data_IF_923364776070
#
_entry.id   IF_923364776070
#
_cell.length_a   1.000
_cell.length_b   1.000
_cell.length_c   1.000
_cell.angle_alpha   90.00
_cell.angle_beta   90.00
_cell.angle_gamma   90.00
#
_symmetry.space_group_name_H-M   'P 1'
#
loop_
_entity.id
_entity.type
_entity.pdbx_description
1 polymer ?
#
# COMPACT_ATOMS: atom_id res chain seq x y z
N UNK A 1 56.35 -5.97 -14.78
CA UNK A 1 55.41 -7.40 -15.35
C UNK A 1 55.54 -8.21 -14.04
N UNK A 2 54.19 -8.91 -13.45
CA UNK A 2 54.32 -9.63 -12.49
C UNK A 2 55.12 -11.11 -12.61
N UNK A 3 55.81 -11.62 -11.54
CA UNK A 3 56.24 -12.98 -11.83
C UNK A 3 55.48 -13.90 -12.03
N UNK A 4 55.45 -14.40 -13.33
CA UNK A 4 54.84 -16.22 -13.99
C UNK A 4 55.02 -16.92 -12.48
N UNK A 5 56.08 -17.03 -12.06
CA UNK A 5 55.81 -17.81 -10.86
C UNK A 5 54.99 -17.45 -9.58
N UNK A 6 55.00 -16.63 -9.00
CA UNK A 6 54.05 -15.61 -8.40
C UNK A 6 52.79 -15.90 -8.43
N UNK A 7 52.55 -15.45 -9.70
CA UNK A 7 50.97 -15.89 -10.62
C UNK A 7 50.63 -17.44 -10.29
N UNK A 8 51.58 -18.24 -10.52
CA UNK A 8 51.12 -19.74 -10.20
C UNK A 8 50.91 -20.27 -9.15
N UNK A 9 51.34 -19.81 -8.08
CA UNK A 9 51.42 -20.04 -6.78
C UNK A 9 50.34 -19.51 -6.15
N UNK A 10 49.72 -18.36 -6.92
CA UNK A 10 48.43 -17.77 -6.51
C UNK A 10 47.58 -18.74 -6.69
N UNK A 11 47.22 -19.02 -8.32
CA UNK A 11 46.41 -19.87 -8.82
C UNK A 11 46.56 -21.57 -7.71
N UNK A 12 47.29 -21.84 -7.91
CA UNK A 12 47.70 -23.01 -7.17
C UNK A 12 46.84 -22.97 -5.53
N UNK A 13 46.80 -22.18 -4.76
CA UNK A 13 46.17 -21.88 -3.67
C UNK A 13 45.00 -21.07 -4.20
N UNK A 14 44.42 -21.22 -5.14
CA UNK A 14 43.02 -20.67 -4.82
C UNK A 14 41.75 -21.93 -5.09
N UNK A 15 40.75 -21.82 -4.66
CA UNK A 15 39.61 -22.73 -4.58
C UNK A 15 39.12 -22.95 -6.21
N UNK A 16 38.86 -23.94 -6.85
CA UNK A 16 38.53 -24.04 -8.25
C UNK A 16 36.84 -22.63 -8.30
N UNK A 17 36.01 -22.96 -7.24
CA UNK A 17 35.10 -21.24 -7.09
C UNK A 17 35.96 -19.85 -7.01
N UNK A 18 36.87 -19.59 -6.96
CA UNK A 18 37.32 -18.79 -6.74
C UNK A 18 38.48 -18.37 -8.07
N UNK A 19 38.54 -19.44 -8.39
CA UNK A 19 39.43 -19.32 -9.96
C UNK A 19 38.30 -18.96 -10.99
N UNK A 20 37.25 -19.66 -10.83
CA UNK A 20 35.65 -19.09 -11.79
C UNK A 20 35.05 -17.85 -11.78
N UNK A 21 35.38 -16.96 -10.22
CA UNK A 21 34.95 -16.25 -10.21
C UNK A 21 35.63 -15.31 -10.44
N UNK A 22 37.07 -15.16 -10.33
CA UNK A 22 38.09 -14.55 -10.95
C UNK A 22 38.27 -14.21 -12.35
N UNK A 23 37.77 -15.21 -13.12
CA UNK A 23 37.76 -15.62 -14.85
C UNK A 23 36.24 -15.04 -15.38
N UNK A 24 35.35 -15.06 -14.10
CA UNK A 24 34.36 -14.30 -14.82
C UNK A 24 33.57 -13.12 -14.43
N UNK A 25 33.04 -12.87 -13.52
CA UNK A 25 32.53 -11.67 -12.76
C UNK A 25 33.66 -10.63 -12.73
N UNK A 26 34.81 -11.49 -11.78
CA UNK A 26 36.13 -9.93 -12.10
C UNK A 26 37.23 -10.01 -13.38
N UNK A 27 36.56 -10.49 -13.90
CA UNK A 27 37.36 -10.86 -15.20
C UNK A 27 38.08 -9.57 -16.06
N UNK A 28 37.62 -8.57 -15.52
CA UNK A 28 38.02 -6.88 -15.73
C UNK A 28 38.71 -6.35 -15.47
N UNK A 29 38.93 -7.15 -13.99
CA UNK A 29 40.07 -6.51 -12.59
C UNK A 29 41.02 -7.46 -12.98
N UNK A 30 41.14 -8.06 -13.81
CA UNK A 30 42.50 -9.52 -13.71
C UNK A 30 43.38 -9.36 -14.65
N UNK A 31 44.41 -9.41 -14.55
CA UNK A 31 45.39 -9.78 -16.07
C UNK A 31 45.48 -10.34 -16.97
N UNK A 32 45.59 -10.76 -18.52
CA UNK A 32 45.24 -11.49 -19.00
C UNK A 32 46.26 -12.50 -18.71
N UNK A 33 47.61 -12.76 -18.67
CA UNK A 33 48.45 -13.22 -17.64
C UNK A 33 48.13 -14.14 -16.27
N UNK A 34 47.29 -13.18 -15.65
CA UNK A 34 46.83 -14.16 -14.59
C UNK A 34 45.46 -14.65 -15.07
N UNK A 35 44.80 -14.16 -16.02
CA UNK A 35 43.27 -15.25 -16.51
C UNK A 35 43.81 -16.47 -17.03
N UNK A 36 44.92 -16.80 -18.01
CA UNK A 36 45.39 -17.48 -18.72
C UNK A 36 46.40 -18.53 -17.73
N UNK A 37 46.87 -18.50 -16.53
CA UNK A 37 47.01 -19.23 -15.84
C UNK A 37 46.40 -19.80 -14.29
N UNK A 38 45.40 -19.21 -14.53
CA UNK A 38 44.03 -19.79 -13.51
C UNK A 38 43.20 -20.45 -14.58
N UNK A 39 43.16 -20.44 -16.03
CA UNK A 39 42.03 -21.42 -16.72
C UNK A 39 43.25 -22.64 -16.93
N UNK A 40 44.26 -22.47 -16.68
CA UNK A 40 45.63 -23.47 -17.38
C UNK A 40 45.12 -24.17 -15.57
N UNK A 41 45.16 -23.85 -14.24
CA UNK A 41 45.03 -24.43 -13.28
C UNK A 41 43.28 -25.48 -13.63
N UNK A 42 42.65 -25.34 -13.84
CA UNK A 42 41.22 -25.46 -13.68
C UNK A 42 41.35 -26.47 -14.62
N UNK A 43 42.02 -26.60 -15.51
CA UNK A 43 42.59 -27.61 -16.56
C UNK A 43 42.83 -28.89 -15.83
N UNK A 44 44.47 -28.57 -15.05
CA UNK A 44 45.24 -29.42 -14.49
C UNK A 44 44.19 -30.32 -13.14
N UNK A 45 43.36 -29.56 -12.83
CA UNK A 45 42.55 -29.99 -11.82
C UNK A 45 41.43 -30.75 -12.69
N UNK A 46 41.19 -30.90 -14.12
CA UNK A 46 40.39 -31.82 -15.29
C UNK A 46 38.99 -31.59 -14.92
N UNK A 47 39.15 -30.13 -14.83
CA UNK A 47 37.86 -29.11 -14.82
C UNK A 47 37.70 -27.94 -15.52
N UNK A 48 36.79 -27.03 -16.57
CA UNK A 48 36.53 -26.18 -16.79
C UNK A 48 35.54 -25.12 -16.56
N UNK A 49 35.74 -23.42 -17.02
CA UNK A 49 34.69 -22.36 -16.44
C UNK A 49 33.37 -22.97 -16.99
N UNK A 50 33.04 -23.65 -18.06
CA UNK A 50 32.03 -23.94 -18.74
C UNK A 50 31.15 -24.98 -17.98
N UNK A 51 32.31 -25.99 -17.57
CA UNK A 51 31.76 -26.97 -16.81
C UNK A 51 31.77 -26.55 -15.24
N UNK A 52 31.98 -25.47 -15.01
CA UNK A 52 31.37 -25.16 -13.34
C UNK A 52 30.05 -24.42 -13.63
N UNK A 53 30.34 -23.56 -14.61
CA UNK A 53 28.77 -22.75 -14.72
C UNK A 53 27.76 -23.52 -15.21
N UNK A 54 27.65 -24.93 -15.80
CA UNK A 54 27.03 -25.65 -15.80
C UNK A 54 26.39 -26.57 -14.77
N UNK A 55 26.62 -25.76 -13.64
CA UNK A 55 25.94 -26.70 -12.46
C UNK A 55 25.04 -25.84 -11.45
N UNK A 56 23.81 -26.17 -11.92
CA UNK A 56 22.74 -25.33 -11.18
C UNK A 56 21.95 -26.18 -9.97
N UNK A 57 22.73 -25.82 -8.59
CA UNK A 57 21.78 -26.47 -7.70
C UNK A 57 20.08 -25.82 -7.71
N UNK A 58 19.55 -26.88 -7.54
CA UNK A 58 17.96 -26.78 -7.74
C UNK A 58 17.45 -27.39 -6.51
N UNK A 59 16.23 -26.40 -6.29
CA UNK A 59 15.36 -27.57 -4.75
C UNK A 59 13.97 -26.78 -5.51
N UNK A 60 13.53 -27.65 -6.23
CA UNK A 60 11.44 -27.42 -6.40
C UNK A 60 10.88 -28.58 -6.03
N UNK A 61 9.54 -27.84 -4.98
CA UNK A 61 8.95 -28.38 -3.90
C UNK A 61 9.66 -29.76 -2.91
N UNK A 62 9.42 -30.46 -2.48
CA UNK A 62 10.13 -31.38 -1.40
C UNK A 62 10.45 -32.31 -2.08
N UNK A 63 11.02 -32.72 -3.63
CA UNK A 63 11.08 -34.18 -3.85
C UNK A 63 12.03 -33.63 -4.72
N UNK A 64 12.74 -32.75 -5.16
CA UNK A 64 13.68 -32.65 -6.49
C UNK A 64 14.91 -31.26 -5.86
N UNK A 65 15.71 -32.02 -5.27
CA UNK A 65 16.75 -31.65 -4.41
C UNK A 65 17.68 -31.77 -5.25
N UNK A 66 18.67 -31.41 -5.98
CA UNK A 66 19.95 -31.88 -6.83
C UNK A 66 20.65 -30.70 -8.05
N UNK A 67 21.37 -30.88 -8.27
CA UNK A 67 22.55 -30.72 -9.01
C UNK A 67 22.34 -30.90 -10.85
N UNK A 68 21.89 -29.52 -11.00
CA UNK A 68 21.65 -30.15 -12.91
C UNK A 68 22.48 -29.51 -13.96
N UNK A 69 22.11 -29.40 -14.85
CA UNK A 69 22.19 -28.60 -16.18
C UNK A 69 21.63 -27.58 -16.51
N UNK A 70 22.43 -26.37 -17.09
CA UNK A 70 21.57 -25.13 -17.54
C UNK A 70 19.74 -25.25 -17.92
N UNK A 71 20.25 -26.07 -19.28
CA UNK A 71 19.00 -26.36 -20.12
C UNK A 71 18.09 -27.57 -19.33
N UNK A 72 18.23 -27.73 -18.43
CA UNK A 72 17.18 -29.04 -17.30
C UNK A 72 16.80 -27.73 -16.27
N UNK A 73 18.10 -27.18 -15.53
CA UNK A 73 16.80 -25.74 -15.30
C UNK A 73 16.16 -25.12 -15.86
N UNK A 74 16.39 -24.44 -17.30
CA UNK A 74 15.57 -24.05 -17.76
C UNK A 74 14.20 -24.64 -18.21
N UNK A 75 14.15 -25.89 -18.30
CA UNK A 75 12.69 -26.71 -18.39
C UNK A 75 11.63 -26.22 -17.44
N UNK A 76 12.41 -26.48 -16.25
CA UNK A 76 11.48 -26.55 -14.97
C UNK A 76 10.91 -24.31 -15.10
N UNK A 77 11.21 -24.36 -16.08
CA UNK A 77 10.85 -22.59 -16.41
C UNK A 77 9.64 -22.42 -17.01
N UNK A 78 8.34 -23.30 -17.04
CA UNK A 78 7.49 -23.26 -18.13
C UNK A 78 6.05 -23.37 -18.18
N UNK A 79 4.84 -22.54 -18.31
CA UNK A 79 3.37 -22.15 -18.47
C UNK A 79 2.80 -22.90 -17.77
N UNK A 80 3.41 -24.40 -17.79
CA UNK A 80 2.48 -25.33 -17.17
C UNK A 80 2.50 -25.50 -15.99
N UNK A 81 3.73 -24.91 -15.14
CA UNK A 81 3.80 -25.03 -13.94
C UNK A 81 2.83 -24.44 -13.24
N UNK A 82 2.19 -24.95 -11.36
CA UNK A 82 1.27 -24.95 -11.23
C UNK A 82 1.43 -23.11 -10.72
N UNK A 83 0.20 -22.08 -10.49
CA UNK A 83 0.02 -21.20 -9.62
C UNK A 83 0.85 -21.43 -8.04
N UNK A 84 1.38 -20.42 -7.25
CA UNK A 84 2.35 -20.20 -6.28
C UNK A 84 3.18 -21.98 -6.53
N UNK A 85 3.79 -22.00 -7.12
CA UNK A 85 4.89 -23.21 -7.31
C UNK A 85 5.88 -22.64 -7.07
N UNK A 86 7.17 -22.35 -6.28
CA UNK A 86 8.49 -22.25 -6.39
C UNK A 86 9.88 -23.15 -6.53
N UNK A 87 10.31 -22.50 -7.34
CA UNK A 87 11.97 -23.25 -7.23
C UNK A 87 12.95 -22.37 -7.25
N UNK A 88 14.19 -22.67 -6.14
CA UNK A 88 15.21 -22.02 -5.93
C UNK A 88 16.07 -22.26 -6.81
N UNK A 89 17.27 -21.64 -7.82
CA UNK A 89 18.29 -22.02 -8.86
C UNK A 89 19.33 -21.06 -7.88
N UNK A 90 20.55 -22.12 -7.49
CA UNK A 90 21.78 -21.82 -6.81
C UNK A 90 22.65 -21.86 -8.27
N UNK A 91 23.42 -20.42 -8.73
CA UNK A 91 24.84 -21.06 -9.69
C UNK A 91 25.63 -21.10 -8.57
N UNK A 92 27.03 -21.69 -9.97
CA UNK A 92 28.06 -22.23 -8.79
C UNK A 92 28.63 -21.39 -7.96
N UNK A 93 28.97 -19.84 -8.11
CA UNK A 93 29.09 -19.15 -6.97
C UNK A 93 28.46 -19.34 -6.09
N UNK A 94 27.53 -19.29 -5.94
CA UNK A 94 26.58 -19.59 -4.39
C UNK A 94 25.55 -18.92 -4.55
N UNK A 95 25.05 -17.38 -5.14
CA UNK A 95 24.13 -17.09 -4.96
C UNK A 95 22.79 -17.49 -6.10
N UNK A 96 21.45 -17.03 -4.71
CA UNK A 96 20.39 -18.12 -5.56
C UNK A 96 19.28 -17.33 -6.00
N UNK A 97 18.26 -17.66 -6.91
CA UNK A 97 17.05 -16.76 -7.51
C UNK A 97 15.88 -18.35 -7.14
N UNK A 98 15.09 -17.35 -6.56
CA UNK A 98 13.83 -18.15 -6.22
C UNK A 98 12.96 -17.65 -7.16
N UNK A 99 12.42 -18.46 -8.20
CA UNK A 99 11.20 -18.07 -9.00
C UNK A 99 10.02 -18.79 -8.26
N UNK A 100 9.09 -17.74 -8.33
CA UNK A 100 7.33 -17.84 -7.71
C UNK A 100 6.45 -18.26 -9.32
N UNK A 101 5.67 -19.12 -9.36
CA UNK A 101 5.05 -19.13 -10.46
C UNK A 101 3.57 -17.83 -10.00
N UNK A 102 3.59 -17.04 -10.52
CA UNK A 102 2.24 -16.12 -10.21
C UNK A 102 0.41 -16.50 -11.55
N UNK A 103 -0.09 -16.11 -11.03
CA UNK A 103 -1.66 -16.35 -12.25
C UNK A 103 -1.09 -15.33 -13.52
N UNK A 104 -0.66 -13.97 -13.34
CA UNK A 104 -0.19 -13.35 -14.16
C UNK A 104 1.35 -13.46 -15.27
N UNK A 105 2.25 -14.19 -14.34
CA UNK A 105 3.48 -14.37 -14.58
C UNK A 105 4.54 -15.11 -13.64
N UNK A 106 5.69 -14.16 -13.10
CA UNK A 106 6.43 -15.02 -12.13
C UNK A 106 7.02 -13.72 -11.61
N UNK A 107 7.30 -14.15 -10.12
CA UNK A 107 7.90 -13.28 -9.36
C UNK A 107 9.46 -13.80 -9.11
N UNK A 108 10.15 -13.36 -9.20
CA UNK A 108 11.64 -13.82 -9.00
C UNK A 108 12.53 -12.98 -7.69
N UNK A 109 13.00 -14.03 -6.90
CA UNK A 109 13.20 -13.43 -5.37
C UNK A 109 15.29 -13.54 -5.65
N UNK A 110 16.25 -12.37 -5.38
CA UNK A 110 17.46 -12.43 -5.58
C UNK A 110 17.44 -12.65 -4.52
N UNK A 111 18.82 -13.71 -4.00
CA UNK A 111 19.53 -13.77 -2.72
C UNK A 111 21.19 -14.14 -3.01
N UNK A 112 21.79 -13.00 -2.36
CA UNK A 112 23.36 -13.46 -1.78
C UNK A 112 23.30 -14.14 -0.51
N UNK A 113 23.74 -15.39 -0.56
CA UNK A 113 23.80 -16.44 0.21
C UNK A 113 22.09 -16.22 1.24
N UNK A 114 22.13 -16.50 2.12
CA UNK A 114 21.04 -16.16 2.82
C UNK A 114 20.27 -14.73 3.29
N UNK A 115 20.77 -13.79 2.40
CA UNK A 115 20.65 -12.25 2.17
C UNK A 115 19.40 -12.23 1.20
N UNK A 116 18.32 -12.06 1.43
CA UNK A 116 17.21 -11.75 0.75
C UNK A 116 17.87 -10.00 0.55
N UNK A 117 17.99 -9.89 -1.57
CA UNK A 117 18.26 -8.84 -2.10
C UNK A 117 17.05 -7.57 -2.65
N UNK A 118 16.68 -8.21 -4.16
CA UNK A 118 15.57 -7.11 -4.82
C UNK A 118 14.61 -8.28 -5.35
N UNK A 119 13.26 -8.34 -5.69
CA UNK A 119 12.33 -8.63 -6.40
C UNK A 119 11.48 -8.56 -7.41
N UNK A 120 11.91 -9.27 -8.59
CA UNK A 120 11.25 -8.97 -9.91
C UNK A 120 9.94 -9.61 -10.25
N UNK A 121 8.98 -8.49 -10.87
CA UNK A 121 8.02 -9.28 -11.33
C UNK A 121 7.83 -9.14 -12.68
N UNK A 122 8.09 -10.56 -13.27
CA UNK A 122 7.85 -10.59 -14.76
C UNK A 122 6.70 -11.90 -15.53
N UNK A 123 6.15 -10.64 -16.76
CA UNK A 123 4.64 -11.26 -17.08
C UNK A 123 5.26 -12.31 -18.10
N UNK A 124 5.90 -12.49 -18.22
CA UNK A 124 6.59 -13.58 -19.57
C UNK A 124 7.91 -14.83 -18.92
N UNK A 125 6.77 -15.83 -19.02
CA UNK A 125 7.99 -16.94 -18.93
C UNK A 125 8.65 -17.06 -20.24
N UNK A 126 8.99 -16.88 -21.49
CA UNK A 126 10.10 -16.55 -22.09
C UNK A 126 11.21 -15.64 -21.41
N UNK A 127 10.85 -14.24 -20.72
CA UNK A 127 11.53 -13.70 -20.04
C UNK A 127 12.19 -13.76 -19.12
N UNK A 128 11.24 -14.77 -17.83
CA UNK A 128 12.05 -15.24 -17.44
C UNK A 128 13.12 -16.29 -16.90
N UNK A 129 13.01 -16.87 -18.31
CA UNK A 129 13.24 -18.05 -18.82
C UNK A 129 15.00 -17.25 -19.04
N UNK A 130 14.86 -16.20 -19.93
CA UNK A 130 16.03 -15.60 -20.30
C UNK A 130 16.87 -14.88 -19.39
N UNK A 131 16.15 -14.47 -18.45
CA UNK A 131 16.20 -14.09 -16.61
C UNK A 131 17.85 -15.28 -16.17
N UNK A 132 16.95 -15.81 -15.95
CA UNK A 132 17.61 -17.24 -15.45
C UNK A 132 18.67 -17.81 -16.03
N UNK A 133 18.68 -17.68 -17.02
CA UNK A 133 19.66 -18.38 -18.00
C UNK A 133 20.85 -17.35 -17.99
N UNK A 134 20.91 -15.80 -18.12
CA UNK A 134 21.71 -15.24 -17.93
C UNK A 134 22.85 -15.42 -16.33
N UNK A 135 21.65 -15.09 -15.90
CA UNK A 135 22.40 -15.49 -14.18
C UNK A 135 22.57 -16.84 -13.75
N UNK A 136 22.07 -17.83 -13.97
CA UNK A 136 23.27 -19.14 -13.68
C UNK A 136 24.39 -19.09 -14.79
N UNK A 137 24.52 -18.52 -15.64
CA UNK A 137 25.35 -18.40 -16.66
C UNK A 137 26.61 -17.02 -16.22
N UNK A 138 26.25 -16.67 -15.31
CA UNK A 138 27.02 -15.38 -14.25
C UNK A 138 27.27 -14.22 -15.92
N UNK A 139 26.03 -14.18 -16.09
CA UNK A 139 26.04 -12.93 -16.97
C UNK A 139 25.02 -11.54 -16.14
N UNK A 140 25.20 -10.50 -16.97
CA UNK A 140 24.42 -9.37 -16.55
C UNK A 140 22.93 -9.68 -16.76
N UNK A 141 22.55 -9.77 -15.76
CA UNK A 141 20.32 -9.90 -16.54
C UNK A 141 19.54 -8.86 -15.65
N UNK A 142 20.04 -7.62 -14.86
CA UNK A 142 19.17 -6.88 -14.10
C UNK A 142 18.45 -5.81 -14.96
N UNK A 143 19.27 -5.62 -16.17
CA UNK A 143 17.93 -4.88 -17.53
C UNK A 143 16.89 -5.40 -17.88
N UNK A 144 17.31 -7.38 -17.81
CA UNK A 144 16.45 -7.81 -18.87
C UNK A 144 15.08 -8.30 -17.63
N UNK A 145 15.38 -7.99 -16.08
CA UNK A 145 14.81 -8.39 -15.33
C UNK A 145 13.55 -7.03 -14.81
N UNK A 146 14.34 -5.95 -15.33
CA UNK A 146 13.51 -5.04 -15.26
C UNK A 146 13.03 -4.07 -13.87
N UNK A 147 12.26 -3.94 -13.64
CA UNK A 147 11.85 -3.10 -12.23
C UNK A 147 12.24 -3.67 -10.99
N UNK A 148 12.96 -3.50 -10.07
CA UNK A 148 12.65 -4.08 -8.62
C UNK A 148 12.00 -3.56 -7.74
N UNK A 149 11.79 -4.48 -6.88
CA UNK A 149 10.87 -4.41 -5.62
C UNK A 149 11.42 -4.68 -4.11
N UNK A 150 11.68 -3.72 -3.27
CA UNK A 150 11.72 -4.27 -2.01
C UNK A 150 10.52 -4.95 -1.10
N UNK A 151 10.43 -6.15 -0.78
CA UNK A 151 9.19 -6.72 -0.62
C UNK A 151 8.63 -6.21 1.06
N UNK A 152 9.33 -5.75 1.69
CA UNK A 152 9.38 -5.10 2.98
C UNK A 152 8.41 -3.88 2.82
N UNK A 153 8.46 -3.21 1.94
CA UNK A 153 7.52 -1.74 1.56
C UNK A 153 6.30 -2.68 1.43
N UNK A 154 5.95 -3.84 1.34
CA UNK A 154 4.78 -4.31 0.63
C UNK A 154 4.04 -4.49 2.00
N UNK A 155 2.58 -4.54 2.02
CA UNK A 155 1.90 -4.76 3.45
C UNK A 155 0.97 -5.87 2.61
N UNK A 156 0.20 -6.84 3.83
CA UNK A 156 -1.13 -7.40 3.60
C UNK A 156 -2.14 -6.95 3.24
N UNK A 157 -2.50 -7.23 2.17
CA UNK A 157 -4.02 -6.52 1.73
C UNK A 157 -4.87 -7.37 2.57
N UNK A 158 -5.00 -8.89 2.19
CA UNK A 158 -5.45 -9.63 2.61
C UNK A 158 -4.86 -11.51 2.92
N UNK A 159 -6.05 -11.91 3.92
CA UNK A 159 -5.01 -13.29 3.98
C UNK A 159 -5.87 -14.39 4.31
N UNK A 160 -6.05 -15.65 3.96
CA UNK A 160 -7.05 -16.82 3.66
C UNK A 160 -6.59 -18.21 4.05
N UNK A 161 -7.50 -18.91 4.44
CA UNK A 161 -7.16 -20.24 4.61
C UNK A 161 -7.53 -20.97 3.03
N UNK A 162 -8.20 -20.22 2.28
CA UNK A 162 -8.35 -20.94 1.04
C UNK A 162 -7.87 -20.06 0.03
N UNK A 163 -7.06 -21.09 -0.66
CA UNK A 163 -6.05 -20.45 -1.67
C UNK A 163 -6.68 -19.75 -2.77
N UNK A 164 -8.07 -20.48 -2.94
CA UNK A 164 -9.06 -20.01 -4.49
C UNK A 164 -9.73 -18.75 -3.93
N UNK A 165 -10.21 -18.33 -3.13
CA UNK A 165 -10.01 -16.79 -2.46
C UNK A 165 -9.16 -15.45 -3.07
N UNK A 166 -7.97 -16.42 -2.33
CA UNK A 166 -6.67 -15.21 -2.89
C UNK A 166 -6.31 -14.85 -4.65
N UNK A 167 -6.15 -16.59 -4.91
CA UNK A 167 -6.40 -16.29 -6.46
C UNK A 167 -7.12 -15.41 -7.14
N UNK A 168 -8.50 -15.51 -6.79
CA UNK A 168 -9.82 -14.81 -7.05
C UNK A 168 -9.63 -13.27 -7.10
N UNK A 169 -8.95 -13.02 -5.71
CA UNK A 169 -8.25 -11.95 -5.66
C UNK A 169 -7.40 -11.13 -6.88
N UNK A 170 -6.00 -12.18 -6.50
CA UNK A 170 -5.44 -11.84 -7.58
C UNK A 170 -5.54 -11.30 -8.89
N UNK A 171 -6.59 -13.03 -9.36
CA UNK A 171 -6.75 -12.38 -11.07
C UNK A 171 -7.71 -10.54 -11.14
N UNK A 172 -8.28 -10.23 -10.51
CA UNK A 172 -9.06 -9.32 -10.07
C UNK A 172 -8.01 -8.02 -10.03
N UNK A 173 -6.86 -7.95 -9.00
CA UNK A 173 -5.84 -7.03 -9.45
C UNK A 173 -4.48 -6.94 -10.60
N UNK A 174 -5.13 -8.16 -11.26
CA UNK A 174 -3.79 -8.24 -12.37
C UNK A 174 -4.77 -7.57 -13.36
N UNK A 175 -6.71 -7.65 -13.51
CA UNK A 175 -7.05 -7.31 -14.49
C UNK A 175 -7.30 -5.83 -14.35
N UNK A 176 -6.86 -5.37 -13.29
CA UNK A 176 -7.09 -3.50 -13.22
C UNK A 176 -5.39 -2.86 -13.66
N UNK A 177 -4.41 -4.18 -13.79
CA UNK A 177 -3.08 -3.54 -13.89
C UNK A 177 -2.15 -3.08 -12.21
N UNK A 178 -3.08 -3.62 -10.95
CA UNK A 178 -2.44 -3.23 -9.97
C UNK A 178 -1.37 -3.87 -9.48
N UNK A 179 -0.10 -3.76 -9.22
CA UNK A 179 1.11 -5.05 -8.88
C UNK A 179 0.72 -5.55 -7.04
N UNK A 180 1.09 -6.63 -7.41
CA UNK A 180 0.26 -7.49 -6.21
C UNK A 180 1.13 -9.03 -6.09
N UNK A 181 1.74 -9.61 -5.15
CA UNK A 181 2.20 -11.04 -4.98
C UNK A 181 1.19 -11.77 -3.87
N UNK A 182 1.67 -12.97 -4.01
CA UNK A 182 0.85 -13.85 -3.11
C UNK A 182 2.30 -14.28 -2.08
N UNK A 183 2.07 -14.37 -1.23
CA UNK A 183 3.57 -14.53 -0.09
C UNK A 183 3.79 -15.73 -0.21
N UNK A 184 5.20 -16.16 -0.84
CA UNK A 184 5.45 -17.31 -1.20
C UNK A 184 5.64 -18.20 0.69
N UNK A 185 5.40 -19.66 -0.42
CA UNK A 185 5.15 -20.25 1.06
C UNK A 185 6.30 -20.65 1.75
N UNK A 186 7.55 -20.63 1.22
CA UNK A 186 8.95 -19.97 1.80
C UNK A 186 9.02 -18.74 2.96
N UNK A 187 7.93 -18.16 2.66
CA UNK A 187 8.01 -16.90 3.95
C UNK A 187 6.90 -17.33 4.91
N UNK A 188 6.05 -18.39 4.80
CA UNK A 188 4.68 -18.84 5.61
C UNK A 188 5.29 -19.63 6.61
N UNK A 189 4.91 -19.15 7.99
CA UNK A 189 5.49 -20.27 9.27
C UNK A 189 5.25 -21.77 9.21
N UNK A 190 5.45 -22.85 9.53
CA UNK A 190 5.07 -24.20 8.92
C UNK A 190 3.66 -24.34 9.64
N UNK A 191 3.22 -23.54 10.89
CA UNK A 191 1.85 -23.57 11.57
C UNK A 191 0.75 -22.17 11.04
N UNK A 192 1.28 -21.18 10.15
CA UNK A 192 0.17 -20.52 9.61
C UNK A 192 -0.10 -21.27 8.27
N UNK A 193 -1.36 -21.91 7.95
CA UNK A 193 -2.02 -21.95 7.04
C UNK A 193 -2.35 -20.72 6.35
N UNK A 194 -2.58 -19.54 6.65
CA UNK A 194 -2.81 -18.50 5.66
C UNK A 194 -2.11 -18.22 4.42
N UNK A 195 -2.86 -17.58 3.51
CA UNK A 195 -2.41 -17.52 2.32
C UNK A 195 -2.05 -16.19 2.31
N UNK A 196 -1.18 -15.34 1.66
CA UNK A 196 -1.28 -13.66 2.35
C UNK A 196 -0.63 -13.22 0.88
N UNK A 197 -2.21 -12.24 0.31
CA UNK A 197 -2.09 -11.42 -1.10
C UNK A 197 -1.23 -9.94 -0.28
N UNK A 198 0.25 -9.33 -0.96
CA UNK A 198 0.97 -8.74 -0.80
C UNK A 198 0.28 -7.50 -1.50
N UNK A 199 0.36 -6.27 -1.22
CA UNK A 199 0.44 -4.98 -2.10
C UNK A 199 0.96 -3.89 -1.84
N UNK A 200 1.66 -3.19 -2.80
CA UNK A 200 2.41 -2.20 -2.19
C UNK A 200 1.82 -1.21 -1.75
N UNK A 201 1.87 -0.22 -0.70
CA UNK A 201 2.11 0.46 0.13
C UNK A 201 0.70 1.76 0.15
N UNK A 202 1.50 2.34 -1.01
CA UNK A 202 0.79 3.32 -2.09
C UNK A 202 -0.77 2.59 -3.11
N UNK A 203 -0.30 1.52 -3.36
CA UNK A 203 -1.37 1.12 -3.72
C UNK A 203 -2.72 0.14 -3.15
N UNK A 204 -2.57 0.27 -2.48
CA UNK A 204 -3.60 -0.16 -1.14
C UNK A 204 -4.96 0.06 -1.05
N UNK A 205 -5.08 1.57 -1.20
CA UNK A 205 -6.81 2.29 -1.97
C UNK A 205 -7.37 1.76 -3.05
N UNK A 206 -6.22 1.62 -4.67
CA UNK A 206 -6.65 0.97 -5.58
C UNK A 206 -6.86 -0.44 -5.27
N UNK A 207 -6.52 -1.00 -4.73
CA UNK A 207 -6.71 -2.55 -4.61
C UNK A 207 -7.65 -2.83 -3.74
N UNK A 208 -8.55 -1.69 -3.10
CA UNK A 208 -9.49 -2.26 -2.31
C UNK A 208 -10.79 -2.01 -3.14
N UNK A 209 -10.67 -0.79 -4.12
CA UNK A 209 -11.40 -0.44 -5.03
C UNK A 209 -12.17 -1.37 -5.75
N UNK A 210 -10.77 -2.18 -6.59
CA UNK A 210 -10.66 -2.99 -7.52
C UNK A 210 -11.13 -4.49 -6.49
N UNK A 211 -11.05 -4.93 -5.95
CA UNK A 211 -11.50 -5.93 -5.41
C UNK A 211 -13.12 -5.83 -4.27
N UNK A 212 -13.32 -4.80 -4.21
CA UNK A 212 -14.27 -4.28 -3.54
C UNK A 212 -14.86 -5.45 -2.12
N UNK A 213 -13.50 -5.78 -1.24
CA UNK A 213 -13.16 -6.27 -0.80
C UNK A 213 -13.71 -5.24 0.94
N UNK A 214 -13.40 -4.03 0.99
CA UNK A 214 -14.02 -2.81 1.65
C UNK A 214 -15.71 -2.61 1.56
N UNK A 215 -16.36 -2.96 0.56
CA UNK A 215 -17.48 -2.74 0.70
C UNK A 215 -18.59 -4.08 1.06
N UNK A 216 -17.92 -5.57 1.28
CA UNK A 216 -18.25 -6.15 1.59
C UNK A 216 -18.32 -6.30 3.32
N UNK A 217 -17.15 -5.85 3.96
CA UNK A 217 -17.23 -5.31 5.26
C UNK A 217 -18.16 -4.81 5.63
N UNK A 218 -18.06 -3.13 4.91
CA UNK A 218 -18.82 -2.51 5.22
C UNK A 218 -20.45 -2.94 6.23
N UNK A 219 -20.88 -3.41 4.58
CA UNK A 219 -22.30 -4.08 5.01
C UNK A 219 -22.47 -4.79 6.17
N UNK A 220 -21.35 -5.90 6.51
CA UNK A 220 -21.15 -6.69 7.66
C UNK A 220 -21.02 -5.54 8.76
N UNK A 221 -20.46 -4.57 9.00
CA UNK A 221 -19.93 -3.64 10.14
C UNK A 221 -21.51 -2.93 10.47
N UNK A 222 -22.03 -2.52 9.34
CA UNK A 222 -23.56 -1.99 9.19
C UNK A 222 -24.71 -2.89 9.91
N UNK A 223 -24.51 -3.93 9.30
CA UNK A 223 -25.20 -5.07 9.82
C UNK A 223 -25.03 -5.23 11.72
N UNK A 224 -24.06 -5.19 11.83
CA UNK A 224 -23.26 -5.59 13.36
C UNK A 224 -23.82 -4.10 14.08
N UNK A 225 -23.95 -2.85 13.76
CA UNK A 225 -24.24 -1.74 14.52
C UNK A 225 -26.14 -1.81 14.32
N UNK A 226 -26.38 -2.42 13.48
CA UNK A 226 -28.15 -2.66 13.35
C UNK A 226 -28.37 -3.44 14.61
N UNK A 227 -27.97 -4.82 14.70
CA UNK A 227 -27.95 -5.97 15.37
C UNK A 227 -27.79 -5.47 16.97
N UNK A 228 -26.66 -4.78 16.84
CA UNK A 228 -26.49 -4.32 18.09
C UNK A 228 -27.56 -3.01 18.98
N UNK A 229 -27.83 -1.86 17.87
CA UNK A 229 -29.77 -1.40 18.51
C UNK A 229 -30.12 -2.12 18.60
N UNK A 230 -30.70 -2.84 18.20
CA UNK A 230 -31.89 -4.11 18.25
C UNK A 230 -31.98 -5.10 19.87
N UNK A 231 -30.37 -5.09 20.06
CA UNK A 231 -30.03 -5.42 21.18
C UNK A 231 -29.98 -4.77 22.50
N UNK A 232 -30.03 -3.37 21.95
CA UNK A 232 -29.53 -2.08 22.90
C UNK A 232 -28.02 -2.29 23.57
N UNK A 233 -27.59 -3.10 22.75
CA UNK A 233 -25.89 -3.03 23.71
C UNK A 233 -25.02 -1.67 22.58
N UNK A 234 -25.31 -0.60 23.05
CA UNK A 234 -24.59 0.46 23.01
C UNK A 234 -23.13 0.76 23.26
N UNK A 235 -22.66 -0.74 23.20
CA UNK A 235 -21.44 -0.56 23.65
C UNK A 235 -20.61 -1.10 22.29
N UNK A 236 -21.33 -2.46 21.86
CA UNK A 236 -21.24 -3.30 20.83
C UNK A 236 -21.78 -2.18 19.31
N UNK A 237 -22.68 -1.22 19.29
CA UNK A 237 -22.94 -0.49 18.83
C UNK A 237 -22.03 0.76 18.67
N UNK A 238 -21.27 1.05 19.13
CA UNK A 238 -20.48 2.14 19.09
C UNK A 238 -18.88 1.60 18.52
N UNK A 239 -18.74 0.42 18.65
CA UNK A 239 -17.52 -0.42 18.35
C UNK A 239 -17.79 -0.83 16.60
N UNK A 240 -18.81 -1.01 16.55
CA UNK A 240 -19.00 -0.64 14.79
C UNK A 240 -19.06 0.06 14.41
N UNK A 241 -19.66 1.93 14.94
CA UNK A 241 -18.98 2.70 14.53
C UNK A 241 -18.11 2.89 14.33
N UNK A 242 -17.30 2.96 15.21
CA UNK A 242 -15.51 3.26 15.29
C UNK A 242 -15.09 2.48 13.79
N UNK A 243 -15.16 1.37 13.83
CA UNK A 243 -14.81 0.29 12.65
C UNK A 243 -15.35 1.10 11.27
N UNK A 244 -16.80 1.45 11.25
CA UNK A 244 -17.18 2.22 10.27
C UNK A 244 -16.82 3.72 10.15
N UNK A 245 -15.82 4.32 11.25
CA UNK A 245 -15.02 5.67 10.86
C UNK A 245 -13.57 5.00 10.13
N UNK A 246 -13.19 3.86 10.21
CA UNK A 246 -12.01 3.45 9.80
C UNK A 246 -11.94 3.10 8.06
N UNK A 247 -13.30 2.66 8.03
CA UNK A 247 -13.57 1.97 6.86
C UNK A 247 -14.35 2.67 5.57
N UNK A 248 -15.30 3.43 6.25
CA UNK A 248 -16.45 4.13 5.37
C UNK A 248 -16.33 5.58 5.85
N UNK A 249 -14.78 5.86 6.17
CA UNK A 249 -14.47 7.66 7.19
C UNK A 249 -14.96 8.87 6.25
N UNK A 250 -14.82 8.74 4.72
CA UNK A 250 -15.59 10.09 3.97
C UNK A 250 -17.52 9.88 4.11
N UNK A 251 -18.13 8.68 5.12
CA UNK A 251 -19.88 8.73 4.79
C UNK A 251 -19.86 10.16 6.47
N UNK A 252 -20.65 10.87 5.60
CA UNK A 252 -21.22 11.98 7.45
C UNK A 252 -22.27 11.01 7.69
N UNK A 253 -23.24 9.94 7.89
CA UNK A 253 -23.75 9.39 8.31
C UNK A 253 -23.13 8.55 9.33
N UNK A 254 -21.98 7.97 9.41
CA UNK A 254 -21.33 7.01 10.37
C UNK A 254 -21.06 8.16 11.71
N UNK A 255 -20.42 9.03 10.99
CA UNK A 255 -19.94 10.16 12.05
C UNK A 255 -21.19 10.75 12.84
N UNK A 256 -22.41 10.66 12.08
CA UNK A 256 -23.41 11.50 12.80
C UNK A 256 -24.29 10.50 13.87
N UNK A 257 -24.61 8.92 13.14
CA UNK A 257 -24.75 8.31 14.28
C UNK A 257 -23.86 8.01 15.36
N UNK A 258 -22.88 7.77 15.44
CA UNK A 258 -21.44 7.83 16.40
C UNK A 258 -22.27 9.07 17.41
N UNK A 259 -22.00 10.16 16.75
CA UNK A 259 -21.90 11.47 17.70
C UNK A 259 -23.32 10.98 18.31
N UNK A 260 -24.75 10.69 17.80
CA UNK A 260 -25.87 10.08 18.54
C UNK A 260 -25.73 9.49 19.60
N UNK A 261 -24.99 7.97 19.20
CA UNK A 261 -24.29 7.27 20.34
C UNK A 261 -23.91 7.87 21.88
N UNK A 262 -22.72 8.27 21.59
CA UNK A 262 -21.91 8.90 22.02
C UNK A 262 -22.64 9.94 23.26
N UNK A 263 -23.74 10.76 22.44
CA UNK A 263 -24.62 11.58 23.32
C UNK A 263 -25.69 10.73 24.69
N UNK A 264 -26.00 9.67 24.12
CA UNK A 264 -26.85 8.49 24.95
C UNK A 264 -25.85 7.72 25.77
N UNK A 265 -24.73 7.94 25.55
CA UNK A 265 -23.81 7.26 26.56
C UNK A 265 -23.11 8.13 27.40
N UNK A 266 -23.71 9.84 27.31
CA UNK A 266 -23.12 10.86 28.20
C UNK A 266 -21.71 11.59 27.51
N UNK A 267 -20.84 10.87 26.89
CA UNK A 267 -19.46 11.28 26.13
C UNK A 267 -19.62 12.32 25.53
N UNK A 268 -20.38 13.59 25.98
CA UNK A 268 -20.48 14.84 25.24
C UNK A 268 -19.22 15.35 24.59
N UNK A 269 -17.95 15.04 24.69
CA UNK A 269 -16.92 15.81 24.24
C UNK A 269 -16.53 14.97 22.82
N UNK A 270 -17.01 13.49 22.63
CA UNK A 270 -16.46 12.65 21.65
C UNK A 270 -17.80 12.70 20.88
N UNK A 271 -18.80 13.19 21.33
CA UNK A 271 -20.02 13.38 20.78
C UNK A 271 -20.50 15.10 19.72
N UNK A 272 -19.19 15.56 20.38
CA UNK A 272 -19.03 16.70 19.73
C UNK A 272 -18.30 16.75 18.65
N UNK A 273 -17.02 16.21 18.88
CA UNK A 273 -15.89 16.00 17.79
C UNK A 273 -16.89 15.49 16.31
N UNK A 274 -17.51 14.41 17.05
CA UNK A 274 -18.46 13.25 15.81
C UNK A 274 -19.16 14.31 14.73
N UNK A 275 -19.97 14.86 15.49
CA UNK A 275 -20.89 15.76 14.87
C UNK A 275 -20.03 16.84 13.88
N UNK A 276 -18.71 17.68 14.48
CA UNK A 276 -18.01 18.45 13.19
C UNK A 276 -17.78 17.41 12.51
N UNK A 277 -16.99 16.19 12.55
CA UNK A 277 -16.95 15.18 11.66
C UNK A 277 -18.07 15.33 10.66
N UNK A 278 -18.74 14.95 11.04
CA UNK A 278 -20.40 14.67 9.90
C UNK A 278 -20.46 16.01 9.33
N UNK A 279 -20.65 16.84 9.67
CA UNK A 279 -20.52 18.58 9.37
C UNK A 279 -19.64 18.91 8.79
N UNK A 280 -18.11 18.31 8.16
CA UNK A 280 -17.41 18.44 7.68
C UNK A 280 -17.37 17.82 6.27
N UNK A 281 -17.68 16.25 6.94
CA UNK A 281 -17.61 15.43 5.25
C UNK A 281 -18.85 15.31 4.99
N UNK A 282 -20.04 15.96 5.24
CA UNK A 282 -21.23 16.68 4.35
C UNK A 282 -21.19 17.84 3.58
N UNK A 283 -20.33 18.96 4.12
CA UNK A 283 -20.23 20.13 3.49
C UNK A 283 -19.51 19.90 2.77
N UNK A 284 -18.26 19.05 2.13
CA UNK A 284 -17.50 18.91 1.44
C UNK A 284 -18.44 17.79 -0.04
N UNK A 285 -19.85 17.24 0.55
CA UNK A 285 -20.17 17.08 -0.99
C UNK A 285 -21.69 18.02 -0.83
N UNK A 286 -21.79 19.49 -0.13
CA UNK A 286 -22.95 20.00 -0.90
C UNK A 286 -22.45 21.49 -1.27
N UNK A 287 -21.26 22.00 -0.52
CA UNK A 287 -20.61 22.86 -0.87
C UNK A 287 -19.04 23.48 -0.77
N UNK A 288 -18.62 22.47 -1.62
CA UNK A 288 -17.03 21.78 -1.66
C UNK A 288 -16.37 23.76 -1.76
N UNK A 289 -17.09 24.10 -1.99
CA UNK A 289 -16.44 25.69 -1.95
C UNK A 289 -16.39 26.88 -0.39
N UNK A 290 -17.04 25.97 0.52
CA UNK A 290 -17.34 26.27 1.63
C UNK A 290 -16.03 25.49 2.88
N UNK A 291 -15.31 24.64 2.19
CA UNK A 291 -14.65 23.70 2.74
C UNK A 291 -13.17 24.33 2.10
N UNK A 292 -12.51 24.27 3.67
CA UNK A 292 -11.57 24.94 3.11
C UNK A 292 -10.38 23.97 3.41
N UNK A 293 -9.26 23.02 2.70
CA UNK A 293 -8.04 22.84 3.72
C UNK A 293 -7.93 21.50 3.33
N UNK A 294 -6.98 20.33 2.72
CA UNK A 294 -7.10 18.98 3.03
C UNK A 294 -5.27 19.19 2.75
N UNK A 295 -4.78 19.21 3.74
CA UNK A 295 -3.01 19.29 3.81
C UNK A 295 -2.81 17.92 4.25
N UNK A 296 -1.87 17.50 3.51
CA UNK A 296 -0.92 16.56 3.56
C UNK A 296 -0.56 15.72 4.99
N UNK A 297 -0.96 16.33 6.22
CA UNK A 297 -0.86 15.78 7.53
C UNK A 297 -2.51 15.75 8.10
N UNK A 298 -2.83 14.09 8.45
CA UNK A 298 -4.22 14.54 9.30
C UNK A 298 -4.10 14.79 10.23
N UNK A 299 -5.05 15.42 11.37
CA UNK A 299 -5.30 15.69 12.80
C UNK A 299 -5.36 17.00 13.38
N UNK A 300 -6.51 17.53 13.15
CA UNK A 300 -6.63 18.64 14.10
C UNK A 300 -6.94 19.83 13.24
N UNK A 301 -7.25 21.34 14.20
CA UNK A 301 -7.83 22.34 13.35
C UNK A 301 -6.60 23.13 13.39
N UNK A 302 -6.43 24.35 12.79
CA UNK A 302 -6.23 25.73 12.44
C UNK A 302 -4.72 25.67 11.44
N UNK A 303 -5.17 26.75 10.36
CA UNK A 303 -4.04 26.77 9.67
C UNK A 303 -4.45 27.43 8.51
N UNK A 304 -3.81 28.23 7.73
CA UNK A 304 -3.82 28.72 6.30
C UNK A 304 -2.89 28.51 5.82
N UNK A 305 -2.37 28.92 4.19
CA UNK A 305 -2.99 29.89 3.08
C UNK A 305 -2.92 28.84 1.96
N UNK A 306 -3.71 28.95 0.63
CA UNK A 306 -2.78 29.58 -0.98
C UNK A 306 -2.92 28.66 -1.78
N UNK A 307 -4.17 29.29 -2.21
CA UNK A 307 -4.40 29.55 -4.20
C UNK A 307 -3.94 28.44 -5.19
N UNK A 308 -4.85 27.99 -5.86
CA UNK A 308 -4.52 27.43 -7.34
C UNK A 308 -5.78 26.55 -8.32
N UNK A 309 -6.20 26.89 -8.86
CA UNK A 309 -6.82 26.67 -10.49
C UNK A 309 -8.10 25.54 -10.60
N UNK A 310 -9.58 26.88 -10.65
CA UNK A 310 -10.40 26.45 -11.91
C UNK A 310 -10.94 24.38 -12.13
N UNK A 311 -11.85 25.09 -11.97
CA UNK A 311 -13.51 24.17 -12.80
C UNK A 311 -13.19 22.98 -13.80
N UNK A 312 -13.72 21.51 -13.38
CA UNK A 312 -14.64 20.84 -14.23
C UNK A 312 -15.67 19.88 -13.27
N UNK A 313 -16.69 19.78 -13.26
CA UNK A 313 -17.92 20.15 -14.43
C UNK A 313 -18.69 18.58 -14.80
N UNK A 314 -20.54 19.20 -14.27
CA UNK A 314 -21.77 18.26 -14.62
C UNK A 314 -21.55 17.41 -13.85
N UNK A 315 -22.94 16.90 -12.90
CA UNK A 315 -24.07 17.19 -12.90
C UNK A 315 -24.45 16.76 -11.97
N UNK A 316 -25.71 17.60 -11.07
CA UNK A 316 -26.94 17.39 -10.56
C UNK A 316 -27.74 17.54 -10.94
N UNK A 317 -28.95 16.96 -10.87
CA UNK A 317 -30.50 16.72 -11.32
C UNK A 317 -31.18 16.05 -10.17
N UNK A 318 -31.25 16.35 -9.50
CA UNK A 318 -33.46 16.84 -9.75
C UNK A 318 -33.72 18.12 -8.87
N UNK A 319 -34.29 19.12 -9.19
CA UNK A 319 -34.97 20.06 -8.06
C UNK A 319 -36.24 19.12 -7.38
N UNK A 320 -35.97 19.78 -5.90
CA UNK A 320 -37.79 19.88 -4.78
C UNK A 320 -37.83 21.25 -4.25
N UNK A 321 -38.99 21.75 -4.52
CA UNK A 321 -38.87 23.00 -2.87
C UNK A 321 -38.96 22.89 -1.57
N UNK A 322 -38.02 22.63 -1.66
CA UNK A 322 -37.03 22.49 -0.12
C UNK A 322 -35.61 23.55 -0.14
N UNK A 323 -35.28 23.62 1.42
CA UNK A 323 -33.70 23.95 1.34
C UNK A 323 -32.67 23.42 0.57
N UNK A 324 -31.75 24.33 0.05
CA UNK A 324 -30.44 24.03 -0.84
C UNK A 324 -29.73 22.58 0.21
N UNK A 325 -30.13 22.53 1.02
CA UNK A 325 -29.46 21.23 1.81
C UNK A 325 -30.09 20.30 2.59
N UNK A 326 -29.15 19.22 2.41
CA UNK A 326 -30.26 18.39 3.00
C UNK A 326 -30.68 18.09 4.93
N UNK A 327 -31.47 17.97 5.32
CA UNK A 327 -32.44 18.47 6.80
C UNK A 327 -31.76 17.73 7.47
N UNK A 328 -31.02 17.16 7.68
CA UNK A 328 -29.56 16.15 8.61
C UNK A 328 -28.71 17.62 9.28
N UNK A 329 -28.69 18.52 8.26
CA UNK A 329 -28.49 19.38 8.50
C UNK A 329 -28.66 20.71 9.85
N UNK A 330 -29.63 20.58 10.41
CA UNK A 330 -30.97 21.28 11.22
C UNK A 330 -30.81 20.52 12.67
N UNK A 331 -30.45 18.57 12.45
CA UNK A 331 -30.36 18.41 13.29
C UNK A 331 -28.70 18.18 14.15
N UNK A 332 -27.96 18.42 13.37
CA UNK A 332 -26.65 18.38 13.55
C UNK A 332 -26.21 19.87 14.35
N UNK A 333 -26.98 20.74 13.71
CA UNK A 333 -27.20 22.45 14.33
C UNK A 333 -27.28 22.36 15.36
N UNK A 334 -28.75 21.53 15.78
CA UNK A 334 -29.61 21.94 16.91
C UNK A 334 -28.32 21.33 18.38
N UNK A 335 -27.71 20.21 17.73
CA UNK A 335 -26.87 19.56 18.97
C UNK A 335 -25.73 20.38 18.94
N UNK A 336 -25.18 20.48 17.90
CA UNK A 336 -23.73 21.41 18.21
C UNK A 336 -24.22 22.56 18.85
N UNK A 337 -25.35 23.12 18.56
CA UNK A 337 -25.95 24.09 19.90
C UNK A 337 -26.51 23.84 21.14
N UNK A 338 -26.83 22.76 21.26
CA UNK A 338 -26.87 22.12 22.51
C UNK A 338 -25.28 21.81 23.35
N UNK A 339 -24.71 21.56 22.41
CA UNK A 339 -22.79 21.21 23.08
C UNK A 339 -22.60 22.22 23.59
N UNK A 340 -22.53 23.48 22.74
CA UNK A 340 -22.25 24.92 22.59
C UNK A 340 -22.90 25.69 24.24
N UNK A 341 -23.98 25.33 24.29
CA UNK A 341 -24.83 25.79 25.32
C UNK A 341 -24.84 24.92 26.79
N UNK A 342 -24.23 23.68 27.02
CA UNK A 342 -23.13 22.63 27.66
C UNK A 342 -21.78 23.21 28.03
N UNK A 343 -21.06 23.35 26.96
CA UNK A 343 -19.60 23.65 27.17
C UNK A 343 -19.32 24.91 27.34
N UNK A 344 -19.86 26.01 26.83
CA UNK A 344 -19.55 27.33 26.88
C UNK A 344 -18.77 27.36 25.25
N UNK A 345 -19.08 29.00 25.26
CA UNK A 345 -17.88 29.07 23.78
C UNK A 345 -16.56 28.57 23.63
N UNK A 346 -16.38 27.61 22.48
CA UNK A 346 -15.44 27.15 21.97
C UNK A 346 -15.41 27.56 20.32
N UNK A 347 -14.54 27.95 20.04
CA UNK A 347 -14.07 27.93 18.61
C UNK A 347 -14.49 26.92 17.74
N UNK A 348 -13.93 25.73 18.02
CA UNK A 348 -14.19 24.57 17.28
C UNK A 348 -16.02 24.18 16.80
N UNK A 349 -16.46 24.09 17.67
CA UNK A 349 -17.95 24.29 17.66
C UNK A 349 -18.17 25.60 16.77
N UNK A 350 -18.06 26.96 17.40
CA UNK A 350 -18.61 28.26 16.56
C UNK A 350 -18.45 28.24 15.32
N UNK A 351 -17.45 27.60 14.62
CA UNK A 351 -16.76 27.39 13.57
C UNK A 351 -17.52 26.23 12.88
N UNK A 352 -17.70 25.21 13.61
CA UNK A 352 -19.02 24.24 12.47
C UNK A 352 -20.18 24.86 12.11
N UNK A 353 -20.81 25.36 13.50
CA UNK A 353 -21.61 26.30 13.10
C UNK A 353 -21.96 27.48 12.22
N UNK A 354 -21.12 28.37 12.56
CA UNK A 354 -20.85 29.27 11.31
C UNK A 354 -20.97 28.55 9.95
N UNK A 355 -20.27 27.71 9.94
CA UNK A 355 -19.98 26.88 8.40
C UNK A 355 -21.69 26.33 8.07
N UNK A 356 -22.15 26.01 9.18
CA UNK A 356 -23.93 25.59 8.80
C UNK A 356 -24.34 26.56 8.31
N UNK A 357 -24.37 27.73 9.24
CA UNK A 357 -25.56 28.87 8.86
C UNK A 357 -25.00 29.33 7.54
N UNK A 358 -24.32 29.34 6.69
CA UNK A 358 -23.47 29.49 5.58
C UNK A 358 -24.00 28.47 4.63
N UNK A 359 -24.14 27.78 4.68
CA UNK A 359 -24.85 26.41 3.60
C UNK A 359 -26.25 26.85 3.67
N UNK A 360 -27.06 27.39 4.95
CA UNK A 360 -28.33 28.28 5.26
C UNK A 360 -28.80 29.45 4.55
N UNK A 361 -27.59 29.79 4.04
CA UNK A 361 -27.54 31.38 3.78
C UNK A 361 -27.42 32.05 4.62
N UNK A 362 -27.34 31.92 5.13
CA UNK A 362 -27.44 32.70 6.99
C UNK A 362 -26.39 33.59 7.04
N UNK A 363 -26.10 34.60 6.02
CA UNK A 363 -24.95 35.31 6.68
C UNK A 363 -24.75 36.13 7.42
N UNK A 364 -25.54 36.44 7.95
CA UNK A 364 -25.62 37.55 9.37
C UNK A 364 -25.33 36.45 10.69
N UNK A 365 -25.82 35.03 11.30
CA UNK A 365 -25.54 33.91 12.26
C UNK A 365 -24.25 33.86 11.88
N UNK A 366 -23.58 33.57 10.71
CA UNK A 366 -22.48 33.13 10.40
C UNK A 366 -21.40 34.05 10.78
N UNK A 367 -21.32 35.63 10.39
CA UNK A 367 -20.71 36.93 11.06
C UNK A 367 -20.62 37.05 12.17
N UNK A 368 -21.46 37.01 13.09
CA UNK A 368 -22.03 36.86 14.67
C UNK A 368 -21.19 35.64 15.50
N UNK A 369 -21.00 34.67 15.00
CA UNK A 369 -20.49 33.53 15.31
C UNK A 369 -18.89 33.72 15.26
N UNK A 370 -18.83 34.44 14.10
CA UNK A 370 -16.99 34.05 13.63
C UNK A 370 -16.72 35.73 14.48
N UNK A 371 -17.52 36.97 14.81
CA UNK A 371 -17.22 37.55 15.42
C UNK A 371 -17.24 37.37 17.28
N UNK A 372 -17.99 36.46 17.75
CA UNK A 372 -18.02 35.99 18.94
C UNK A 372 -16.65 35.18 19.39
N UNK A 373 -16.46 34.19 18.09
CA UNK A 373 -14.79 34.13 18.25
C UNK A 373 -13.60 34.71 18.53
N UNK A 374 -13.71 35.95 17.46
CA UNK A 374 -12.82 36.73 17.53
C UNK A 374 -12.80 37.52 18.79
N UNK A 375 -14.03 37.67 19.41
CA UNK A 375 -14.07 38.71 20.75
C UNK A 375 -13.02 37.82 22.41
N UNK A 376 -12.83 36.46 21.95
CA UNK A 376 -12.03 35.88 23.45
C UNK A 376 -11.51 34.70 22.08
N UNK A 377 -10.98 34.98 21.36
CA UNK A 377 -9.47 34.63 20.46
C UNK A 377 -9.09 35.23 19.34
N UNK A 378 -8.84 36.39 19.68
CA UNK A 378 -8.53 37.79 18.67
C UNK A 378 -7.68 37.08 17.26
N UNK A 379 -6.71 35.96 17.81
CA UNK A 379 -5.72 35.40 16.74
C UNK A 379 -6.81 34.28 15.54
N UNK A 380 -7.72 34.01 16.18
CA UNK A 380 -8.05 32.70 15.16
C UNK A 380 -8.45 33.51 13.64
N UNK A 381 -7.47 32.60 12.50
CA UNK A 381 -7.09 33.24 11.09
C UNK A 381 -8.67 32.64 10.87
N UNK A 382 -8.97 31.74 10.75
CA UNK A 382 -9.82 30.85 10.18
C UNK A 382 -11.04 32.51 9.98
N UNK A 383 -11.94 32.66 11.10
CA UNK A 383 -12.42 33.38 11.66
C UNK A 383 -12.48 34.92 11.00
N UNK A 384 -11.64 35.49 10.94
CA UNK A 384 -10.81 36.86 10.61
C UNK A 384 -10.89 36.44 8.92
N UNK A 385 -10.44 35.66 8.31
CA UNK A 385 -10.72 35.29 6.78
C UNK A 385 -11.90 35.48 6.45
N UNK A 386 -12.97 34.46 7.46
CA UNK A 386 -14.27 34.23 6.66
C UNK A 386 -15.07 35.81 6.65
N UNK A 387 -14.79 36.12 7.86
CA UNK A 387 -15.43 37.68 7.88
C UNK A 387 -14.99 38.70 6.97
N UNK A 388 -13.96 38.80 6.26
CA UNK A 388 -12.99 39.59 5.59
C UNK A 388 -13.67 39.12 4.00
N UNK A 389 -13.82 37.55 3.71
CA UNK A 389 -14.55 36.96 2.65
C UNK A 389 -15.95 37.51 2.82
N UNK A 390 -16.78 37.64 3.59
CA UNK A 390 -18.25 37.59 3.62
C UNK A 390 -18.50 38.71 3.44
N UNK A 391 -17.44 39.56 4.15
CA UNK A 391 -17.27 41.05 3.47
C UNK A 391 -17.59 41.46 1.98
N UNK A 392 -16.39 40.87 1.76
CA UNK A 392 -16.19 41.11 0.09
C UNK A 392 -17.19 40.48 -0.77
N UNK A 393 -18.60 39.20 -0.59
CA UNK A 393 -19.24 38.91 -1.07
C UNK A 393 -20.39 39.60 -1.28
N UNK A 394 -20.85 40.70 -0.28
CA UNK A 394 -21.82 41.40 0.13
C UNK A 394 -22.14 42.86 -0.78
N UNK A 395 -20.59 43.32 -0.96
CA UNK A 395 -20.51 44.13 -1.94
C UNK A 395 -20.28 43.67 -3.92
#
# INVERSE_FOLDING_TARGET
>A
MEDLQLLRERCEGMSEADLVRSLTLESTDNSETFRLEAQRELAQRGTTVAAWIDRVKVRAGSANEGEIGIDDALALVDDKVPRRAIASFTHCLGETLVLQREGWGWVLHHYAEERYGRSYLIESTATARRVLQRFVSLESWLDEAGQDHHLDDWKTFTDDEEADSILALSDRLTAAGVPHIVRPALFTPPEDKKIVLLVPHDRMAEATQVTGTGQASVRQVQRQAQDCDQARDQIGELAAYDELTTTDGDNHAVHYNRGVLLLELGRHEEAAAAFMEATARGLAKVRPDLTLGRGPTGGGILGLVGVGARILGRAIRHSAPGPAYPDWFDDVELRLQAMLDHFGNRPDLLHSLASLARVKGDSATAIDRYQVILAFNPNDEVARFQLEYLAAAHD
#
